data_IF_800060940034
#
_entry.id   IF_800060940034
#
_cell.length_a   1.000
_cell.length_b   1.000
_cell.length_c   1.000
_cell.angle_alpha   90.00
_cell.angle_beta   90.00
_cell.angle_gamma   90.00
#
_symmetry.space_group_name_H-M   'P 1'
#
loop_
_entity.id
_entity.type
_entity.pdbx_description
1 polymer ?
#
# COMPACT_ATOMS: atom_id res chain seq x y z
N UNK A 1 -0.14 1.02 0.35
CA UNK A 1 -0.35 2.48 0.56
C UNK A 1 -1.35 3.14 -0.31
N UNK A 2 -2.75 3.76 0.40
CA UNK A 2 -3.86 3.82 -0.05
C UNK A 2 -3.25 5.33 -1.01
N UNK A 3 -3.98 5.26 -1.80
CA UNK A 3 -3.39 6.19 -3.45
C UNK A 3 -4.65 7.27 -3.31
N UNK A 4 -4.34 8.43 -2.47
CA UNK A 4 -5.55 9.71 -2.38
C UNK A 4 -5.23 10.34 -3.62
N UNK A 5 -5.10 10.15 -4.95
CA UNK A 5 -4.92 11.67 -5.89
C UNK A 5 -6.66 12.34 -5.92
N UNK A 6 -6.56 13.53 -5.15
CA UNK A 6 -7.23 14.58 -5.05
C UNK A 6 -7.09 15.39 -6.19
N UNK A 7 -8.54 15.27 -7.32
CA UNK A 7 -8.27 16.19 -8.86
C UNK A 7 -8.64 17.59 -7.76
N UNK A 8 -8.45 18.60 -8.71
CA UNK A 8 -8.81 20.35 -8.70
C UNK A 8 -10.22 20.51 -9.63
N UNK A 9 -11.43 20.61 -8.77
CA UNK A 9 -12.41 21.41 -9.56
C UNK A 9 -13.31 20.47 -9.75
N UNK A 10 -13.82 19.47 -9.44
CA UNK A 10 -14.81 18.13 -9.26
C UNK A 10 -15.55 18.26 -7.74
N UNK A 11 -16.94 18.52 -7.95
CA UNK A 11 -17.92 18.80 -6.91
C UNK A 11 -18.30 17.31 -6.66
N UNK A 12 -17.77 16.15 -5.93
CA UNK A 12 -17.88 15.10 -5.83
C UNK A 12 -18.98 15.30 -5.04
N UNK A 13 -20.02 14.30 -5.38
CA UNK A 13 -21.55 13.70 -4.38
C UNK A 13 -21.22 12.74 -4.53
N UNK A 14 -21.96 11.86 -3.56
CA UNK A 14 -22.22 10.45 -3.37
C UNK A 14 -23.26 10.21 -4.47
N UNK A 15 -23.95 10.72 -5.17
CA UNK A 15 -24.96 10.37 -6.48
C UNK A 15 -24.08 9.96 -7.84
N UNK A 16 -22.73 11.05 -7.68
CA UNK A 16 -21.81 10.81 -8.77
C UNK A 16 -21.02 9.68 -8.96
N UNK A 17 -20.78 9.05 -7.14
CA UNK A 17 -20.00 8.09 -6.83
C UNK A 17 -20.66 6.67 -6.77
N UNK A 18 -22.21 7.00 -6.79
CA UNK A 18 -23.16 5.75 -7.18
C UNK A 18 -23.02 5.20 -8.40
N UNK A 19 -23.27 6.72 -9.51
CA UNK A 19 -23.68 6.38 -10.73
C UNK A 19 -22.16 5.61 -10.99
N UNK A 20 -21.00 6.18 -10.85
CA UNK A 20 -19.95 5.52 -11.43
C UNK A 20 -19.79 4.42 -11.55
N UNK A 21 -20.05 3.38 -10.16
CA UNK A 21 -19.91 2.29 -10.09
C UNK A 21 -20.78 1.61 -10.39
N UNK A 22 -22.60 2.27 -10.97
CA UNK A 22 -23.70 1.80 -11.72
C UNK A 22 -22.68 1.84 -13.46
N UNK A 23 -22.29 2.74 -13.93
CA UNK A 23 -21.55 2.37 -15.05
C UNK A 23 -20.40 1.51 -14.88
N UNK A 24 -20.01 0.49 -14.10
CA UNK A 24 -19.10 -0.57 -13.94
C UNK A 24 -17.15 -0.37 -13.27
N UNK A 25 -17.41 1.22 -13.47
CA UNK A 25 -15.95 1.44 -12.91
C UNK A 25 -15.71 0.33 -11.29
N UNK A 26 -14.12 -0.19 -11.14
CA UNK A 26 -13.92 -1.30 -10.32
C UNK A 26 -14.42 -2.30 -10.92
N UNK A 27 -15.52 -2.72 -11.71
CA UNK A 27 -15.69 -3.90 -11.73
C UNK A 27 -15.28 -4.63 -13.29
N UNK A 28 -15.29 -5.84 -13.47
CA UNK A 28 -14.37 -6.28 -14.69
C UNK A 28 -13.13 -6.80 -14.03
N UNK A 29 -12.99 -7.51 -14.91
CA UNK A 29 -11.66 -8.38 -15.34
C UNK A 29 -10.88 -8.00 -16.48
N UNK A 30 -9.52 -8.87 -16.69
CA UNK A 30 -8.48 -8.46 -17.75
C UNK A 30 -9.22 -7.03 -19.20
N UNK A 31 -9.67 -6.95 -20.04
CA UNK A 31 -10.17 -6.21 -21.25
C UNK A 31 -11.54 -5.31 -20.94
N UNK A 32 -12.23 -6.50 -20.01
CA UNK A 32 -13.81 -5.12 -19.33
C UNK A 32 -13.52 -4.88 -18.20
N UNK A 33 -12.56 -4.51 -17.65
CA UNK A 33 -12.11 -3.42 -16.65
C UNK A 33 -12.05 -2.23 -16.74
N UNK A 34 -13.08 -1.89 -15.94
CA UNK A 34 -12.57 0.03 -15.82
C UNK A 34 -12.23 0.53 -14.44
N UNK A 35 -11.02 0.94 -14.35
CA UNK A 35 -10.54 1.68 -12.97
C UNK A 35 -11.22 3.04 -12.60
N UNK A 36 -11.12 3.18 -11.67
CA UNK A 36 -11.75 3.82 -10.76
C UNK A 36 -10.90 5.38 -11.52
N UNK A 37 -10.02 5.51 -11.12
CA UNK A 37 -9.16 6.53 -11.55
C UNK A 37 -9.15 7.04 -12.98
N UNK A 38 -9.39 7.71 -13.87
CA UNK A 38 -8.66 8.05 -15.25
C UNK A 38 -7.92 9.09 -14.89
N UNK A 39 -6.88 8.78 -16.33
CA UNK A 39 -5.73 10.22 -16.59
C UNK A 39 -6.52 11.67 -16.75
N UNK A 40 -7.48 11.58 -17.54
CA UNK A 40 -8.49 12.83 -17.91
C UNK A 40 -9.52 13.00 -16.65
N UNK A 41 -9.59 12.46 -15.63
CA UNK A 41 -10.48 12.93 -14.76
C UNK A 41 -9.44 13.40 -13.19
N UNK A 42 -8.02 12.46 -13.14
CA UNK A 42 -7.53 12.20 -12.39
C UNK A 42 -5.52 12.98 -12.30
N UNK A 43 -5.41 13.45 -13.14
CA UNK A 43 -3.86 14.37 -13.52
C UNK A 43 -4.51 15.60 -14.02
N UNK A 44 -3.79 16.55 -12.97
CA UNK A 44 -3.71 17.65 -13.59
C UNK A 44 -2.38 17.74 -14.49
N UNK A 45 -2.36 18.24 -15.61
CA UNK A 45 -1.46 18.86 -16.83
C UNK A 45 0.44 18.54 -16.54
N UNK A 46 0.73 18.17 -15.50
CA UNK A 46 1.98 18.35 -15.26
C UNK A 46 3.16 16.70 -15.34
N UNK A 47 2.28 15.52 -15.69
CA UNK A 47 2.69 14.72 -15.71
C UNK A 47 2.12 13.80 -16.89
N UNK A 48 3.29 12.99 -17.51
CA UNK A 48 3.25 12.40 -19.10
C UNK A 48 2.20 11.34 -18.83
N UNK A 49 0.92 11.59 -19.08
CA UNK A 49 0.09 10.80 -19.02
C UNK A 49 0.20 9.66 -20.38
N UNK A 50 0.60 8.64 -19.83
CA UNK A 50 0.75 7.37 -20.28
C UNK A 50 -0.20 6.74 -20.51
N UNK A 51 -0.50 6.11 -21.75
CA UNK A 51 -1.60 5.20 -22.37
C UNK A 51 -0.57 4.29 -22.82
N UNK A 52 -0.55 2.89 -22.39
CA UNK A 52 -0.11 1.72 -22.91
C UNK A 52 -0.58 0.54 -23.31
N UNK A 53 -0.88 -0.13 -24.00
CA UNK A 53 -1.34 -1.59 -24.66
C UNK A 53 -0.61 -2.40 -23.64
N UNK A 54 -1.22 -3.55 -22.77
CA UNK A 54 -1.19 -4.19 -22.38
C UNK A 54 -1.03 -5.54 -22.99
N UNK A 55 0.21 -6.28 -23.06
CA UNK A 55 -0.03 -7.78 -23.39
C UNK A 55 -0.98 -8.74 -22.78
N UNK A 56 -0.30 -7.94 -21.74
CA UNK A 56 -1.10 -9.39 -20.65
C UNK A 56 -2.92 -9.22 -20.73
N UNK A 57 -3.68 -7.80 -21.11
CA UNK A 57 -5.06 -7.85 -20.68
C UNK A 57 -5.55 -7.45 -22.19
N UNK A 58 -4.98 -6.52 -22.97
CA UNK A 58 -4.84 -6.59 -24.54
C UNK A 58 -5.74 -5.22 -24.56
N UNK A 59 -5.79 -4.00 -23.30
CA UNK A 59 -6.22 -2.99 -23.24
C UNK A 59 -5.44 -2.14 -23.03
N UNK A 60 -6.05 -0.53 -22.91
CA UNK A 60 -5.46 0.61 -22.67
C UNK A 60 -5.45 0.86 -21.01
N UNK A 61 -4.55 0.92 -20.02
CA UNK A 61 -3.99 1.18 -18.78
C UNK A 61 -4.13 2.92 -18.88
N UNK A 62 -4.61 3.00 -17.27
CA UNK A 62 -3.79 4.64 -17.12
C UNK A 62 -3.30 4.33 -15.93
N UNK A 63 -2.37 5.12 -16.16
CA UNK A 63 -1.13 6.04 -14.83
C UNK A 63 -1.33 6.85 -14.62
N UNK A 64 -0.84 7.21 -13.23
CA UNK A 64 -1.05 8.81 -12.81
C UNK A 64 0.13 8.96 -12.92
N UNK A 65 1.36 8.32 -12.39
CA UNK A 65 2.69 9.06 -11.76
C UNK A 65 3.81 7.93 -13.28
N UNK A 66 4.87 8.11 -13.31
CA UNK A 66 5.70 7.53 -14.66
C UNK A 66 6.32 6.08 -13.66
N UNK A 67 6.13 6.35 -12.06
CA UNK A 67 6.53 5.28 -11.41
C UNK A 67 5.49 4.12 -11.40
N UNK A 68 4.30 4.20 -11.47
CA UNK A 68 3.23 3.25 -11.75
C UNK A 68 3.43 2.80 -13.13
N UNK A 69 3.84 3.69 -13.89
CA UNK A 69 3.93 3.05 -15.52
C UNK A 69 5.20 2.48 -15.74
N UNK A 70 5.96 2.42 -14.98
CA UNK A 70 7.49 1.34 -14.68
C UNK A 70 7.55 0.16 -13.97
N UNK A 71 6.41 0.43 -13.11
CA UNK A 71 5.55 -1.00 -12.15
C UNK A 71 4.97 -1.41 -13.03
N UNK A 72 4.13 -0.83 -13.97
CA UNK A 72 2.96 -1.70 -14.45
C UNK A 72 3.98 -2.40 -16.08
N UNK A 73 5.02 -2.09 -16.42
CA UNK A 73 5.62 -2.50 -17.76
C UNK A 73 6.50 -3.92 -16.92
N UNK A 74 6.48 -3.68 -15.40
CA UNK A 74 7.23 -4.77 -14.67
C UNK A 74 6.44 -6.49 -14.25
N UNK A 75 4.77 -5.91 -14.40
CA UNK A 75 4.00 -6.68 -14.17
C UNK A 75 3.57 -7.38 -15.45
N UNK A 76 3.03 -6.23 -16.82
CA UNK A 76 2.86 -7.08 -17.86
C UNK A 76 3.68 -7.71 -18.55
N UNK A 77 5.14 -7.76 -17.93
CA UNK A 77 6.17 -8.71 -18.60
C UNK A 77 6.12 -10.24 -17.70
N UNK A 78 5.76 -9.80 -16.28
CA UNK A 78 5.71 -11.22 -16.03
C UNK A 78 4.71 -12.18 -16.06
N UNK A 79 5.62 -13.25 -16.72
CA UNK A 79 4.57 -14.36 -17.47
C UNK A 79 3.78 -15.35 -16.20
N UNK A 80 3.74 -15.19 -15.14
CA UNK A 80 2.76 -15.49 -14.14
C UNK A 80 1.68 -14.24 -13.85
N UNK A 81 2.07 -13.16 -14.33
CA UNK A 81 0.70 -12.16 -13.87
C UNK A 81 -0.50 -12.46 -15.06
N UNK A 82 -1.76 -12.99 -15.11
CA UNK A 82 -2.85 -12.95 -15.80
C UNK A 82 -3.86 -11.92 -15.84
N UNK A 83 -3.95 -10.64 -15.14
CA UNK A 83 -4.49 -10.00 -14.81
C UNK A 83 -3.95 -8.75 -14.08
N UNK A 84 -4.21 -7.32 -14.66
CA UNK A 84 -3.47 -6.19 -13.98
C UNK A 84 -4.68 -5.04 -13.97
N UNK A 85 -5.11 -5.10 -13.05
CA UNK A 85 -6.38 -3.98 -12.61
C UNK A 85 -5.35 -2.39 -11.80
N UNK A 86 -5.59 -1.61 -12.27
CA UNK A 86 -4.94 -0.53 -11.98
C UNK A 86 -6.35 0.10 -11.52
N UNK A 87 -5.66 1.02 -10.45
CA UNK A 87 -6.76 2.08 -9.82
C UNK A 87 -7.96 1.56 -8.87
N UNK A 88 -7.86 0.48 -8.38
CA UNK A 88 -8.75 -0.50 -7.94
C UNK A 88 -9.54 0.43 -6.72
N UNK A 89 -10.80 0.65 -6.70
CA UNK A 89 -11.19 0.94 -5.38
C UNK A 89 -11.64 0.10 -4.54
N UNK A 90 -11.65 1.04 -3.49
CA UNK A 90 -11.60 -0.26 -1.94
C UNK A 90 -12.80 0.12 -1.65
N UNK A 91 -13.54 -0.81 -0.93
CA UNK A 91 -15.14 -0.68 -0.06
C UNK A 91 -14.67 0.27 1.13
N UNK A 92 -15.86 1.44 0.91
CA UNK A 92 -15.63 2.68 1.53
C UNK A 92 -16.35 2.17 3.13
N UNK A 93 -17.08 1.36 3.14
CA UNK A 93 -17.53 1.00 4.54
C UNK A 93 -15.87 0.30 5.35
N UNK A 94 -15.64 -0.64 4.01
CA UNK A 94 -14.60 -1.33 5.37
C UNK A 94 -13.36 0.14 5.39
N UNK A 95 -12.91 0.85 3.91
CA UNK A 95 -12.12 1.88 4.89
C UNK A 95 -12.09 2.78 6.12
N UNK A 96 -13.75 2.81 5.94
CA UNK A 96 -14.37 3.37 7.16
C UNK A 96 -13.85 2.82 8.44
N UNK A 97 -13.98 1.62 8.54
CA UNK A 97 -14.65 1.24 9.48
C UNK A 97 -13.08 1.02 10.20
N UNK A 98 -11.92 0.68 9.16
CA UNK A 98 -10.03 1.01 9.47
C UNK A 98 -10.18 1.78 10.16
N UNK A 99 -10.22 3.12 9.09
CA UNK A 99 -9.98 4.32 9.56
C UNK A 99 -10.21 4.63 11.21
N UNK A 100 -11.64 4.31 11.18
CA UNK A 100 -12.45 4.56 13.18
C UNK A 100 -11.52 3.58 14.11
N UNK A 101 -10.92 2.84 13.69
CA UNK A 101 -10.47 1.41 14.28
C UNK A 101 -9.30 1.74 14.56
N UNK A 102 -8.52 2.25 13.84
CA UNK A 102 -6.79 2.92 13.87
C UNK A 102 -7.09 4.72 14.55
N UNK A 103 -8.13 5.22 14.72
CA UNK A 103 -8.46 6.32 15.63
C UNK A 103 -7.92 7.44 14.52
N UNK A 104 -8.09 7.14 13.47
CA UNK A 104 -7.59 8.45 11.94
C UNK A 104 -8.90 8.70 11.55
N UNK A 105 -8.72 10.29 11.04
CA UNK A 105 -9.54 10.76 10.36
C UNK A 105 -9.63 9.80 8.86
N UNK A 106 -10.63 9.34 8.43
CA UNK A 106 -10.91 8.81 6.58
C UNK A 106 -10.78 10.36 5.61
N UNK A 107 -10.20 10.30 4.85
CA UNK A 107 -10.13 11.50 3.79
C UNK A 107 -11.47 11.37 3.30
N UNK A 108 -11.44 12.61 2.92
CA UNK A 108 -12.86 13.47 2.00
C UNK A 108 -12.44 13.92 1.02
N UNK A 109 -13.30 14.10 0.07
CA UNK A 109 -13.04 14.67 -1.37
C UNK A 109 -13.02 16.60 -0.72
N UNK A 110 -11.61 17.07 -1.67
CA UNK A 110 -11.49 18.51 -1.42
C UNK A 110 -12.77 19.50 -1.40
N UNK A 111 -12.72 20.39 -0.50
CA UNK A 111 -14.19 20.91 -0.30
C UNK A 111 -15.58 20.45 -0.53
N UNK A 112 -15.74 19.49 0.09
CA UNK A 112 -16.45 18.67 0.42
C UNK A 112 -16.54 17.51 1.59
N UNK A 113 -17.68 17.25 2.08
CA UNK A 113 -17.90 16.14 3.31
C UNK A 113 -18.16 14.65 2.99
N UNK A 114 -17.84 14.82 1.70
CA UNK A 114 -18.31 13.18 1.00
C UNK A 114 -16.64 12.34 1.51
N UNK A 115 -16.60 11.45 1.80
CA UNK A 115 -15.78 10.57 1.57
C UNK A 115 -15.11 9.75 0.44
N UNK A 116 -14.05 9.87 -0.01
CA UNK A 116 -13.40 9.90 -0.75
C UNK A 116 -13.39 7.90 -0.97
N UNK A 117 -13.53 7.81 -2.62
CA UNK A 117 -13.37 6.45 -2.61
C UNK A 117 -11.92 6.07 -2.66
N UNK A 118 -11.26 5.57 -1.92
CA UNK A 118 -9.53 5.30 -1.80
C UNK A 118 -9.38 4.08 -2.67
N UNK A 119 -8.29 3.99 -3.51
CA UNK A 119 -7.81 3.27 -4.36
C UNK A 119 -6.46 2.56 -4.19
N UNK A 120 -6.04 1.23 -4.59
CA UNK A 120 -5.23 0.26 -4.37
C UNK A 120 -4.35 0.96 -5.67
N UNK A 121 -2.94 1.43 -5.97
CA UNK A 121 -2.60 1.49 -7.72
C UNK A 121 -2.45 0.18 -8.75
N UNK A 122 -2.21 -1.13 -8.29
CA UNK A 122 -2.47 -2.34 -8.65
C UNK A 122 -3.27 -3.57 -7.97
N UNK A 123 -4.62 -4.48 -8.63
CA UNK A 123 -4.61 -5.17 -8.05
C UNK A 123 -4.14 -6.41 -9.84
N UNK A 124 -3.25 -7.38 -9.03
CA UNK A 124 -2.38 -8.45 -9.65
C UNK A 124 -3.05 -9.55 -9.44
N UNK A 125 -3.73 -10.49 -10.44
CA UNK A 125 -3.93 -11.88 -10.66
C UNK A 125 -2.96 -12.27 -11.02
N UNK A 126 -2.22 -13.35 -10.24
CA UNK A 126 -0.75 -14.45 -10.36
C UNK A 126 -1.01 -15.80 -10.18
N UNK A 127 -0.79 -16.63 -11.15
CA UNK A 127 -0.70 -18.19 -11.08
C UNK A 127 0.56 -18.36 -10.63
N UNK A 128 0.14 -18.98 -9.31
CA UNK A 128 1.94 -20.02 -8.89
C UNK A 128 0.75 -21.04 -8.69
N UNK A 129 1.61 -22.28 -9.37
CA UNK A 129 1.54 -23.30 -8.78
C UNK A 129 0.25 -23.88 -9.36
N UNK A 130 -0.17 -23.26 -10.30
CA UNK A 130 -1.09 -23.76 -10.87
C UNK A 130 -2.51 -23.00 -10.71
N UNK A 131 -2.25 -22.33 -9.48
CA UNK A 131 -3.45 -21.35 -8.72
C UNK A 131 -3.56 -19.71 -8.87
N UNK A 132 -4.53 -19.32 -9.35
CA UNK A 132 -4.48 -18.03 -9.19
C UNK A 132 -4.61 -17.54 -8.05
N UNK A 133 -3.95 -16.35 -7.80
CA UNK A 133 -3.55 -15.61 -6.30
C UNK A 133 -4.11 -14.10 -6.82
N UNK A 134 -4.45 -13.13 -5.40
CA UNK A 134 -4.51 -12.02 -5.79
C UNK A 134 -3.85 -11.09 -4.83
N UNK A 135 -2.86 -9.65 -5.62
CA UNK A 135 -1.99 -9.78 -4.96
C UNK A 135 -2.20 -7.73 -5.16
N UNK A 136 -2.48 -7.18 -3.97
CA UNK A 136 -2.23 -5.72 -3.96
C UNK A 136 -1.26 -5.21 -4.13
N UNK A 137 -0.61 -3.99 -4.47
CA UNK A 137 0.52 -3.29 -4.83
C UNK A 137 0.37 -1.91 -4.73
N UNK A 138 0.95 -0.90 -3.99
CA UNK A 138 0.32 0.69 -4.13
C UNK A 138 1.82 0.85 -4.28
N UNK A 139 2.38 1.91 -5.02
CA UNK A 139 3.27 2.27 -5.58
C UNK A 139 3.50 4.33 -4.75
N UNK A 140 4.44 4.26 -4.11
CA UNK A 140 4.73 5.54 -3.46
C UNK A 140 5.99 6.24 -4.25
N UNK A 141 5.34 7.57 -4.89
CA UNK A 141 6.15 8.46 -5.96
C UNK A 141 6.55 9.12 -4.10
N UNK A 142 8.20 9.77 -3.65
CA UNK A 142 7.97 10.47 -2.72
C UNK A 142 7.61 11.69 -2.56
N UNK A 143 6.23 12.18 -2.78
CA UNK A 143 5.60 13.04 -2.06
C UNK A 143 4.66 12.79 -1.37
N UNK A 144 5.40 13.48 -0.26
CA UNK A 144 4.56 13.50 1.11
C UNK A 144 3.46 14.34 0.71
N UNK A 145 2.24 14.19 1.78
CA UNK A 145 0.92 14.97 1.55
C UNK A 145 1.63 16.40 1.70
N UNK A 146 0.96 17.27 0.80
CA UNK A 146 1.20 18.57 1.02
C UNK A 146 0.26 19.47 2.02
N UNK A 147 0.96 21.06 2.96
CA UNK A 147 0.36 20.69 3.60
C UNK A 147 -1.06 21.19 4.12
N UNK A 148 -1.52 21.63 2.47
CA UNK A 148 -3.49 21.66 2.90
C UNK A 148 -3.86 20.25 3.43
N UNK A 149 -3.10 19.39 3.48
CA UNK A 149 -3.61 18.06 4.46
C UNK A 149 -3.11 18.00 6.06
N UNK A 150 -2.47 19.04 6.74
CA UNK A 150 -1.90 19.25 7.85
C UNK A 150 -1.97 19.65 8.95
N UNK A 151 -3.51 20.23 8.75
CA UNK A 151 -4.41 20.41 9.71
C UNK A 151 -5.20 19.69 10.86
N UNK A 152 -4.37 19.50 12.28
CA UNK A 152 -4.65 18.93 13.43
C UNK A 152 -4.03 17.53 13.01
N UNK A 153 -2.98 17.25 13.12
CA UNK A 153 -2.12 16.15 13.85
C UNK A 153 -1.99 17.03 15.04
N UNK A 154 -2.89 16.23 16.00
CA UNK A 154 -2.71 16.52 17.74
C UNK A 154 -1.75 15.66 18.06
N UNK A 155 -0.18 16.44 19.09
CA UNK A 155 0.63 16.08 19.44
C UNK A 155 1.55 14.63 19.20
N UNK A 156 2.03 14.39 18.10
CA UNK A 156 2.64 13.07 18.16
C UNK A 156 3.57 12.46 19.33
N UNK A 157 3.98 13.06 20.29
CA UNK A 157 4.75 12.97 21.68
C UNK A 157 3.23 11.90 22.41
N UNK A 158 2.20 12.02 22.58
CA UNK A 158 1.18 11.44 23.43
C UNK A 158 0.90 10.07 23.35
N UNK A 159 1.11 9.75 22.00
CA UNK A 159 0.74 7.99 21.51
C UNK A 159 1.46 7.57 21.91
N UNK A 160 2.96 7.86 22.09
CA UNK A 160 4.26 6.79 22.77
C UNK A 160 4.37 6.34 23.90
N UNK A 161 3.61 7.15 24.29
CA UNK A 161 3.77 6.90 26.14
C UNK A 161 2.73 6.28 26.72
N UNK A 162 1.64 5.44 26.42
CA UNK A 162 0.42 5.13 26.75
C UNK A 162 0.20 3.57 26.15
N UNK A 163 1.27 3.35 25.95
CA UNK A 163 1.13 1.65 25.58
C UNK A 163 2.35 0.52 26.25
N UNK A 164 2.18 1.03 28.08
CA UNK A 164 3.54 0.73 28.73
C UNK A 164 2.29 0.56 29.95
N UNK A 165 1.06 -0.16 30.26
CA UNK A 165 0.48 -0.51 31.31
C UNK A 165 -0.79 -1.57 30.47
N UNK A 166 -0.37 -3.22 31.48
CA UNK A 166 -1.47 -3.96 30.55
C UNK A 166 -0.77 -4.36 29.69
N UNK A 167 0.64 -5.49 29.48
CA UNK A 167 0.71 -6.57 29.14
C UNK A 167 1.98 -6.87 30.15
N UNK A 168 1.37 -7.95 31.17
CA UNK A 168 2.25 -8.18 32.23
C UNK A 168 4.15 -8.96 31.84
N UNK A 169 4.57 -8.67 33.19
CA UNK A 169 5.99 -9.36 32.83
C UNK A 169 6.21 -10.93 32.29
N UNK A 170 6.34 -11.16 31.26
CA UNK A 170 7.15 -12.21 30.21
C UNK A 170 8.67 -12.08 30.20
N UNK A 171 9.22 -12.39 31.28
CA UNK A 171 10.68 -11.71 31.19
C UNK A 171 11.34 -13.67 30.44
N UNK A 172 12.33 -13.63 29.34
CA UNK A 172 12.90 -14.63 28.82
C UNK A 172 13.49 -15.26 29.93
N UNK A 173 13.41 -16.75 30.07
CA UNK A 173 14.17 -17.28 30.72
C UNK A 173 15.77 -17.67 30.17
N UNK A 174 16.85 -17.11 30.62
CA UNK A 174 18.55 -17.26 30.59
C UNK A 174 19.12 -18.37 30.70
N UNK A 175 19.76 -18.80 29.56
CA UNK A 175 19.90 -19.98 29.47
C UNK A 175 21.24 -20.40 30.44
N UNK A 176 21.73 -21.73 31.46
CA UNK A 176 22.73 -21.93 31.72
C UNK A 176 24.11 -21.43 31.22
N UNK A 177 24.70 -20.89 31.88
CA UNK A 177 26.46 -20.81 31.39
C UNK A 177 26.77 -22.07 31.27
N UNK A 178 27.47 -21.83 30.30
CA UNK A 178 28.46 -23.48 29.82
C UNK A 178 29.85 -22.34 31.06
N UNK A 179 30.49 -24.02 31.46
CA UNK A 179 32.15 -23.85 32.36
C UNK A 179 33.19 -23.27 31.15
N UNK A 180 33.79 -22.71 31.39
CA UNK A 180 34.72 -21.84 31.01
C UNK A 180 35.95 -23.50 31.09
N UNK A 181 36.86 -24.05 30.29
CA UNK A 181 37.86 -24.55 30.00
C UNK A 181 38.89 -23.55 29.86
N UNK A 182 39.93 -23.20 31.39
CA UNK A 182 41.55 -22.74 30.75
C UNK A 182 42.38 -23.43 30.28
N UNK A 183 43.36 -22.95 29.72
CA UNK A 183 44.15 -23.18 28.89
C UNK A 183 45.73 -23.51 29.73
N UNK A 184 46.67 -24.48 29.40
CA UNK A 184 47.68 -24.87 29.48
C UNK A 184 48.63 -24.18 30.30
N UNK A 185 49.44 -24.26 31.52
CA UNK A 185 50.20 -23.62 31.80
C UNK A 185 51.76 -24.99 31.67
N UNK A 186 52.94 -24.59 31.06
CA UNK A 186 53.57 -25.86 31.15
C UNK A 186 55.00 -25.42 32.04
N UNK A 187 55.62 -26.75 32.13
CA UNK A 187 56.52 -26.42 33.51
C UNK A 187 57.14 -28.22 33.34
N UNK A 188 58.16 -28.11 32.70
CA UNK A 188 59.03 -29.20 32.52
C UNK A 188 60.07 -29.55 33.48
N UNK A 189 60.56 -31.30 33.44
CA UNK A 189 61.49 -31.52 34.36
C UNK A 189 62.91 -31.20 34.11
N UNK A 190 63.72 -30.49 35.16
CA UNK A 190 64.74 -30.84 35.70
C UNK A 190 65.22 -32.03 36.63
N UNK A 191 65.84 -32.96 36.25
CA UNK A 191 66.23 -34.13 36.42
C UNK A 191 67.13 -34.25 37.79
N UNK A 192 67.21 -34.84 38.68
CA UNK A 192 68.51 -36.03 39.92
C UNK A 192 67.67 -37.13 40.08
N UNK A 193 68.91 -38.22 40.03
CA UNK A 193 68.52 -39.31 41.26
C UNK A 193 68.58 -40.78 40.39
#
# INVERSE_FOLDING_TARGET
>A
MLSVLCTKNKDWTEEKIQKRFAEGFGRGVGRDYKPWLTVGRSAPSVGSSNRSGARTTGRVHHYLSDTERNAFLIYDWAASVVDIREQFPLDRGETRAIAEAMGVRHPTYPGTAVPVVMTTDFLLDTVVDGRTMQAARGETGGWACGPACAGEAGDRAALLGRARRRLGDCHPARPPARPHSEPDLAGGPLGAG
#
